data_IF_539066417324
#
_entry.id   IF_539066417324
#
_cell.length_a   1.000
_cell.length_b   1.000
_cell.length_c   1.000
_cell.angle_alpha   90.00
_cell.angle_beta   90.00
_cell.angle_gamma   90.00
#
_symmetry.space_group_name_H-M   'P 1'
#
loop_
_entity.id
_entity.type
_entity.pdbx_description
1 polymer ?
#
# COMPACT_ATOMS: atom_id res chain seq x y z
N UNK A 1 10.50 59.77 8.58
CA UNK A 1 11.88 58.03 9.22
C UNK A 1 10.54 56.76 9.11
N UNK A 2 8.79 57.34 8.90
CA UNK A 2 8.41 56.55 8.52
C UNK A 2 8.06 55.56 7.50
N UNK A 3 8.46 56.15 6.11
CA UNK A 3 7.99 55.74 4.76
C UNK A 3 10.01 54.57 4.62
N UNK A 4 10.72 55.11 5.32
CA UNK A 4 12.20 54.22 5.34
C UNK A 4 11.63 52.47 6.19
N UNK A 5 10.62 52.49 7.17
CA UNK A 5 10.69 51.29 7.62
C UNK A 5 9.16 50.55 7.06
N UNK A 6 8.52 51.43 6.82
CA UNK A 6 7.21 50.83 5.60
C UNK A 6 8.04 49.78 4.48
N UNK A 7 9.10 50.21 3.76
CA UNK A 7 9.82 50.05 2.73
C UNK A 7 10.71 48.42 3.35
N UNK A 8 11.73 48.96 3.87
CA UNK A 8 12.63 48.16 4.21
C UNK A 8 12.07 47.27 5.34
N UNK A 9 11.18 46.92 5.94
CA UNK A 9 10.43 45.80 6.57
C UNK A 9 10.20 44.84 6.01
N UNK A 10 9.00 45.14 4.55
CA UNK A 10 9.08 43.79 3.73
C UNK A 10 9.89 43.38 2.92
N UNK A 11 10.88 44.11 2.94
CA UNK A 11 12.28 43.65 1.81
C UNK A 11 12.91 42.27 2.42
N UNK A 12 13.11 42.79 3.86
CA UNK A 12 13.68 42.25 4.43
C UNK A 12 13.00 40.62 4.99
N UNK A 13 11.47 40.93 5.17
CA UNK A 13 10.82 39.79 5.15
C UNK A 13 10.88 39.33 4.59
N UNK A 14 10.82 39.39 3.08
CA UNK A 14 10.83 38.32 1.83
C UNK A 14 12.05 37.47 2.06
N UNK A 15 12.66 38.37 1.81
CA UNK A 15 14.88 37.81 2.01
C UNK A 15 14.41 36.77 3.21
N UNK A 16 13.83 37.00 4.12
CA UNK A 16 13.96 35.81 5.69
C UNK A 16 12.81 34.96 5.16
N UNK A 17 11.40 34.77 5.17
CA UNK A 17 10.75 34.12 4.87
C UNK A 17 10.55 32.92 3.41
N UNK A 18 11.08 33.68 2.33
CA UNK A 18 11.21 32.31 1.07
C UNK A 18 12.36 31.21 2.03
N UNK A 19 13.87 32.09 1.72
CA UNK A 19 14.68 30.78 2.60
C UNK A 19 14.23 29.79 3.74
N UNK A 20 13.46 30.54 4.66
CA UNK A 20 13.01 29.75 5.50
C UNK A 20 11.68 29.10 5.11
N UNK A 21 10.47 29.01 4.51
CA UNK A 21 10.29 28.43 3.87
C UNK A 21 10.67 26.81 2.73
N UNK A 22 11.84 27.41 2.04
CA UNK A 22 12.14 26.47 1.57
C UNK A 22 12.79 25.30 2.66
N UNK A 23 13.60 25.54 3.52
CA UNK A 23 14.08 25.28 4.69
C UNK A 23 13.16 24.36 5.49
N UNK A 24 11.99 24.51 5.86
CA UNK A 24 10.70 24.29 6.31
C UNK A 24 10.67 23.43 5.36
N UNK A 25 9.99 23.36 4.46
CA UNK A 25 9.46 21.92 3.09
C UNK A 25 10.63 20.70 3.28
N UNK A 26 11.98 21.99 2.95
CA UNK A 26 13.37 20.45 2.95
C UNK A 26 13.46 19.60 4.14
N UNK A 27 13.28 20.38 5.11
CA UNK A 27 13.41 19.58 6.44
C UNK A 27 11.88 18.29 6.55
N UNK A 28 11.07 19.21 6.10
CA UNK A 28 10.10 18.31 5.86
C UNK A 28 10.37 17.05 5.14
N UNK A 29 11.01 17.14 4.44
CA UNK A 29 11.34 16.33 3.06
C UNK A 29 11.85 15.23 3.82
N UNK A 30 12.82 15.46 4.19
CA UNK A 30 14.01 14.83 4.65
C UNK A 30 13.08 13.31 6.59
N UNK A 31 11.87 13.94 6.49
CA UNK A 31 10.77 13.16 7.32
C UNK A 31 9.48 13.09 7.00
N UNK A 32 9.39 12.87 5.56
CA UNK A 32 8.99 12.01 4.71
C UNK A 32 9.49 10.60 4.79
N UNK A 33 8.65 9.39 5.65
CA UNK A 33 9.25 7.89 5.76
C UNK A 33 9.50 7.27 4.41
N UNK A 34 10.48 7.56 3.94
CA UNK A 34 11.72 6.19 2.92
C UNK A 34 11.31 5.24 3.97
N UNK A 35 10.86 4.29 3.46
CA UNK A 35 10.48 2.96 4.51
C UNK A 35 11.33 2.50 4.83
N UNK A 36 11.17 2.57 6.41
CA UNK A 36 12.28 3.10 7.52
C UNK A 36 13.01 1.28 7.50
N UNK A 37 13.88 0.86 8.00
CA UNK A 37 14.43 -0.26 8.33
C UNK A 37 13.57 -1.64 9.42
N UNK A 38 12.96 -0.40 10.12
CA UNK A 38 11.95 -1.12 10.58
C UNK A 38 11.04 -1.57 10.08
N UNK A 39 10.15 -0.71 9.73
CA UNK A 39 9.28 -0.81 8.95
C UNK A 39 9.74 -2.43 7.62
N UNK A 40 10.78 -2.49 7.30
CA UNK A 40 11.24 -3.28 6.46
C UNK A 40 11.32 -4.67 7.61
N UNK A 41 11.24 -4.64 8.99
CA UNK A 41 11.48 -5.82 9.68
C UNK A 41 9.93 -5.99 10.11
N UNK A 42 9.40 -4.98 10.29
CA UNK A 42 8.26 -5.50 10.78
C UNK A 42 7.21 -6.20 9.33
N UNK A 43 7.64 -5.95 8.28
CA UNK A 43 6.99 -6.28 7.04
C UNK A 43 7.07 -7.99 6.97
N UNK A 44 8.62 -8.42 7.67
CA UNK A 44 9.30 -9.46 7.62
C UNK A 44 8.31 -10.36 8.76
N UNK A 45 8.40 -10.07 9.40
CA UNK A 45 7.60 -10.35 10.87
C UNK A 45 6.33 -10.51 10.64
N UNK A 46 5.39 -9.73 9.88
CA UNK A 46 3.78 -9.95 9.22
C UNK A 46 3.95 -11.16 8.49
N UNK A 47 5.06 -11.28 7.73
CA UNK A 47 5.37 -12.58 6.78
C UNK A 47 5.08 -13.55 7.43
N UNK A 48 6.12 -13.61 8.14
CA UNK A 48 6.73 -14.57 8.69
C UNK A 48 5.33 -15.23 10.03
N UNK A 49 4.34 -14.74 10.32
CA UNK A 49 3.37 -14.91 11.14
C UNK A 49 2.40 -14.87 9.99
N UNK A 50 2.28 -14.35 9.34
CA UNK A 50 1.17 -15.04 8.13
C UNK A 50 1.45 -16.23 7.47
N UNK A 51 2.61 -16.54 6.89
CA UNK A 51 2.84 -18.09 6.87
C UNK A 51 2.64 -19.44 7.99
N UNK A 52 2.92 -18.52 9.07
CA UNK A 52 2.50 -19.58 10.42
C UNK A 52 1.25 -19.90 10.43
N UNK A 53 0.47 -18.59 10.44
CA UNK A 53 -1.07 -19.14 10.70
C UNK A 53 -1.84 -19.88 9.55
N UNK A 54 -1.15 -19.71 7.56
CA UNK A 54 -1.53 -20.53 7.27
C UNK A 54 -1.05 -22.31 7.36
N UNK A 55 -0.54 -21.96 7.29
CA UNK A 55 -0.24 -23.80 8.38
C UNK A 55 -0.62 -24.25 9.07
N UNK A 56 -1.26 -23.38 10.04
CA UNK A 56 -2.18 -24.14 10.94
C UNK A 56 -3.80 -24.24 10.35
N UNK A 57 -4.22 -22.95 9.26
CA UNK A 57 -5.33 -23.56 8.76
C UNK A 57 -5.32 -24.48 8.03
N UNK A 58 -4.64 -25.43 7.19
CA UNK A 58 -4.79 -26.38 6.55
C UNK A 58 -4.65 -27.48 7.62
N UNK A 59 -4.31 -27.21 9.16
CA UNK A 59 -4.66 -28.61 9.75
C UNK A 59 -6.09 -28.45 10.27
N UNK A 60 -6.39 -26.92 10.52
CA UNK A 60 -8.03 -26.63 10.66
C UNK A 60 -9.19 -27.22 9.40
N UNK A 61 -8.67 -26.92 8.40
CA UNK A 61 -9.20 -27.35 7.11
C UNK A 61 -9.30 -29.08 7.20
N UNK A 62 -8.29 -29.75 7.83
CA UNK A 62 -8.31 -31.15 7.59
C UNK A 62 -9.56 -31.51 8.29
N UNK A 63 -9.03 -30.69 9.96
CA UNK A 63 -10.28 -31.28 10.63
C UNK A 63 -11.93 -30.84 10.37
N UNK A 64 -11.87 -29.70 9.65
CA UNK A 64 -13.14 -29.36 9.55
C UNK A 64 -13.83 -30.51 8.40
N UNK A 65 -13.25 -30.61 7.32
CA UNK A 65 -13.36 -31.49 6.51
C UNK A 65 -13.30 -33.11 6.75
N UNK A 66 -13.34 -33.49 7.74
CA UNK A 66 -13.11 -34.55 8.78
C UNK A 66 -14.55 -34.35 9.35
N UNK A 67 -15.29 -33.79 10.26
CA UNK A 67 -15.88 -33.21 10.81
C UNK A 67 -17.34 -32.92 9.85
N UNK A 68 -17.59 -32.13 8.85
CA UNK A 68 -18.25 -31.77 7.71
C UNK A 68 -18.14 -32.00 6.67
N UNK A 69 -18.44 -33.61 5.59
CA UNK A 69 -18.02 -33.48 4.46
C UNK A 69 -18.71 -32.45 3.49
N UNK A 70 -19.40 -31.66 3.57
CA UNK A 70 -20.15 -31.01 2.85
C UNK A 70 -19.49 -29.70 2.96
N UNK A 71 -18.21 -29.48 3.67
CA UNK A 71 -17.56 -28.19 3.74
C UNK A 71 -17.10 -28.06 2.27
N UNK A 72 -16.97 -26.62 1.45
CA UNK A 72 -16.69 -26.17 0.82
C UNK A 72 -15.78 -25.38 1.29
N UNK A 73 -14.50 -25.35 0.92
CA UNK A 73 -13.35 -24.41 1.40
C UNK A 73 -13.85 -23.34 0.54
N UNK A 74 -14.41 -22.36 1.35
CA UNK A 74 -14.52 -20.90 0.54
C UNK A 74 -13.02 -20.19 0.13
N UNK A 75 -12.26 -20.31 -1.09
CA UNK A 75 -11.89 -19.88 -1.92
C UNK A 75 -10.53 -19.33 -0.92
N UNK A 76 -9.49 -19.99 -0.13
CA UNK A 76 -8.45 -19.74 0.63
C UNK A 76 -7.61 -19.69 -0.52
N UNK A 77 -7.72 -18.55 -1.85
CA UNK A 77 -6.97 -18.26 -3.06
C UNK A 77 -6.67 -17.26 -2.99
N UNK A 78 -5.57 -16.47 -2.19
CA UNK A 78 -5.36 -14.89 -2.97
C UNK A 78 -5.27 -15.23 -4.42
N UNK A 79 -6.18 -15.41 -4.93
CA UNK A 79 -6.22 -14.85 -6.39
C UNK A 79 -5.85 -13.81 -6.77
N UNK A 80 -4.53 -13.21 -6.52
CA UNK A 80 -3.86 -11.62 -6.86
C UNK A 80 -3.16 -12.72 -8.36
N UNK A 81 -4.55 -12.34 -9.64
CA UNK A 81 -4.09 -13.25 -10.66
C UNK A 81 -4.39 -11.70 -11.35
N UNK A 82 -3.40 -10.36 -11.64
CA UNK A 82 -3.52 -9.29 -12.65
C UNK A 82 -4.25 -10.20 -13.85
N UNK A 83 -5.01 -9.67 -14.56
CA UNK A 83 -6.03 -9.60 -15.17
C UNK A 83 -5.00 -10.11 -16.64
N UNK A 84 -5.76 -11.28 -17.23
CA UNK A 84 -5.95 -12.31 -18.40
C UNK A 84 -6.22 -13.74 -18.59
N UNK A 85 -7.03 -13.51 -17.49
CA UNK A 85 -8.13 -14.86 -17.80
C UNK A 85 -9.23 -14.36 -18.97
N UNK A 86 -8.72 -14.29 -20.27
CA UNK A 86 -10.17 -14.19 -21.45
C UNK A 86 -10.86 -15.51 -20.69
N UNK A 87 -11.95 -14.56 -20.57
CA UNK A 87 -12.93 -15.53 -20.96
C UNK A 87 -13.17 -16.99 -21.59
N UNK A 88 -12.70 -18.17 -21.73
CA UNK A 88 -13.26 -18.85 -22.42
C UNK A 88 -14.69 -18.71 -23.05
N UNK A 89 -15.14 -17.53 -23.60
CA UNK A 89 -16.60 -17.15 -24.58
C UNK A 89 -15.99 -18.48 -25.11
N UNK A 90 -17.20 -19.24 -25.61
CA UNK A 90 -17.30 -20.10 -26.96
C UNK A 90 -18.52 -19.13 -27.27
N UNK A 91 -17.57 -18.61 -28.31
CA UNK A 91 -18.66 -17.74 -29.33
C UNK A 91 -18.27 -19.24 -30.61
N UNK A 92 -19.48 -20.27 -30.64
CA UNK A 92 -19.78 -20.65 -31.61
C UNK A 92 -20.14 -19.67 -32.61
N UNK A 93 -19.71 -19.43 -33.63
CA UNK A 93 -20.20 -18.76 -35.01
C UNK A 93 -20.36 -19.19 -36.12
N UNK A 94 -20.52 -20.92 -36.22
CA UNK A 94 -21.01 -21.83 -37.01
C UNK A 94 -22.56 -21.27 -37.34
N UNK A 95 -22.59 -20.73 -37.91
CA UNK A 95 -24.09 -19.47 -38.61
C UNK A 95 -23.89 -18.85 -39.47
N UNK A 96 -23.48 -18.96 -40.66
CA UNK A 96 -23.26 -18.34 -41.95
C UNK A 96 -22.89 -19.52 -43.11
N UNK A 97 -23.79 -20.79 -43.33
CA UNK A 97 -25.28 -20.24 -44.71
C UNK A 97 -23.81 -20.58 -46.29
#
# INVERSE_FOLDING_TARGET
MEDFFNIAVPIVTIFVALPWLFLHYMTKWKQAPKITHEDEQLLDELHLLARRLEDRLNTVERIVAADNPDFKPSLSQPEWRPEGRLGRTDYSLDRRN
#
